data_IF_011376872273
#
_entry.id   IF_011376872273
#
_cell.length_a   1.000
_cell.length_b   1.000
_cell.length_c   1.000
_cell.angle_alpha   90.00
_cell.angle_beta   90.00
_cell.angle_gamma   90.00
#
_symmetry.space_group_name_H-M   'P 1'
#
loop_
_entity.id
_entity.type
_entity.pdbx_description
1 polymer ?
#
# COMPACT_ATOMS: atom_id res chain seq x y z
N UNK A 1 22.82 4.58 2.69
CA UNK A 1 21.52 3.75 3.53
C UNK A 1 20.59 3.87 2.51
N UNK A 2 20.12 2.78 2.10
CA UNK A 2 19.49 2.35 0.86
C UNK A 2 18.01 2.48 1.38
N UNK A 3 17.34 3.67 0.55
CA UNK A 3 15.87 3.69 1.03
C UNK A 3 14.62 2.86 0.62
N UNK A 4 14.07 2.73 1.89
CA UNK A 4 12.75 1.86 1.31
C UNK A 4 11.76 2.73 0.25
N UNK A 5 12.21 2.56 -0.21
CA UNK A 5 11.33 2.96 -1.49
C UNK A 5 9.76 2.21 -1.53
N UNK A 6 8.72 3.34 -0.95
CA UNK A 6 7.25 2.93 -0.91
C UNK A 6 6.85 2.65 -1.92
N UNK A 7 6.87 0.82 -1.78
CA UNK A 7 6.36 0.75 -2.96
C UNK A 7 5.25 -0.24 -3.06
N UNK A 8 4.21 -0.12 -3.07
CA UNK A 8 2.55 -0.38 -3.09
C UNK A 8 2.93 -1.31 -4.43
N UNK A 9 3.05 -2.70 -4.46
CA UNK A 9 3.41 -3.97 -5.20
C UNK A 9 1.58 -4.12 -5.88
N UNK A 10 1.41 -3.74 -7.10
CA UNK A 10 -0.10 -4.15 -7.97
C UNK A 10 0.69 -5.47 -8.53
N UNK A 11 0.71 -6.60 -7.98
CA UNK A 11 0.55 -7.95 -8.58
C UNK A 11 -0.31 -8.07 -9.69
N UNK A 12 -0.02 -7.45 -11.25
CA UNK A 12 -0.92 -7.99 -12.29
C UNK A 12 -0.74 -9.40 -12.34
N UNK A 13 -1.00 -9.92 -13.26
CA UNK A 13 -0.89 -11.51 -13.89
C UNK A 13 0.37 -11.24 -14.49
N UNK A 14 1.15 -11.54 -13.71
CA UNK A 14 3.17 -12.16 -14.94
C UNK A 14 2.89 -12.74 -15.91
N UNK A 15 2.52 -12.14 -16.97
CA UNK A 15 2.59 -12.85 -18.16
C UNK A 15 4.27 -12.87 -18.72
N UNK A 16 5.56 -13.39 -18.06
CA UNK A 16 6.28 -14.11 -18.72
C UNK A 16 5.97 -13.85 -20.39
N UNK A 17 6.20 -13.32 -21.45
CA UNK A 17 6.62 -13.23 -22.45
C UNK A 17 8.37 -13.14 -22.59
N UNK A 18 8.64 -14.45 -23.41
CA UNK A 18 9.83 -14.38 -23.71
C UNK A 18 10.52 -13.38 -24.78
N UNK A 19 11.10 -12.10 -23.99
CA UNK A 19 11.90 -11.50 -24.45
C UNK A 19 12.75 -12.00 -25.47
N UNK A 20 12.76 -11.01 -26.74
CA UNK A 20 13.76 -11.63 -27.60
C UNK A 20 15.08 -11.67 -27.24
N UNK A 21 15.64 -12.77 -27.62
CA UNK A 21 17.11 -13.07 -27.59
C UNK A 21 18.21 -11.88 -27.55
N UNK A 22 19.02 -10.91 -26.43
CA UNK A 22 19.55 -9.63 -26.72
C UNK A 22 20.98 -10.90 -26.78
N UNK A 23 21.27 -10.96 -28.26
CA UNK A 23 22.81 -11.19 -28.38
C UNK A 23 23.55 -9.75 -28.56
N UNK A 24 24.23 -9.79 -27.38
CA UNK A 24 25.29 -9.34 -27.05
C UNK A 24 25.83 -8.62 -25.83
N UNK A 25 26.46 -9.37 -24.78
CA UNK A 25 26.16 -8.61 -23.38
C UNK A 25 27.74 -7.13 -23.65
N UNK A 26 27.05 -5.95 -23.43
CA UNK A 26 27.73 -5.26 -23.55
C UNK A 26 28.56 -4.81 -22.08
N UNK A 27 29.80 -4.38 -22.70
CA UNK A 27 30.57 -3.96 -21.01
C UNK A 27 29.81 -3.29 -20.12
N UNK A 28 30.46 -3.50 -19.10
CA UNK A 28 29.45 -3.10 -17.88
C UNK A 28 29.19 -1.13 -18.04
N UNK A 29 29.33 -0.58 -18.81
CA UNK A 29 29.21 0.50 -18.88
C UNK A 29 27.81 1.33 -19.76
N UNK A 30 27.68 -0.08 -20.58
CA UNK A 30 26.77 -0.35 -21.76
C UNK A 30 25.25 -0.82 -21.23
N UNK A 31 25.12 -1.41 -20.08
CA UNK A 31 24.09 -2.21 -19.25
C UNK A 31 23.17 -1.06 -18.63
N UNK A 32 23.93 0.15 -17.85
CA UNK A 32 22.93 0.69 -17.50
C UNK A 32 22.37 2.00 -18.34
N UNK A 33 22.98 2.07 -19.90
CA UNK A 33 22.56 2.59 -20.71
C UNK A 33 21.58 1.72 -21.61
N UNK A 34 22.02 0.80 -21.92
CA UNK A 34 20.36 -0.09 -22.54
C UNK A 34 19.53 -0.26 -21.47
N UNK A 35 19.46 -0.29 -19.80
CA UNK A 35 18.42 -0.44 -19.21
C UNK A 35 17.78 1.15 -18.83
N UNK A 36 18.68 1.90 -19.08
CA UNK A 36 17.79 3.38 -19.24
C UNK A 36 16.77 3.74 -20.55
N UNK A 37 17.46 2.96 -21.58
CA UNK A 37 16.99 3.26 -22.57
C UNK A 37 15.18 2.75 -22.70
N UNK A 38 15.80 1.16 -22.30
CA UNK A 38 14.74 0.11 -21.91
C UNK A 38 13.52 1.13 -21.18
N UNK A 39 13.91 1.55 -19.59
CA UNK A 39 12.71 2.56 -19.33
C UNK A 39 11.91 3.67 -20.13
N UNK A 40 12.92 4.24 -20.77
CA UNK A 40 12.48 5.79 -21.24
C UNK A 40 11.69 4.84 -23.01
N UNK A 41 12.15 4.22 -23.62
CA UNK A 41 11.29 3.37 -24.57
C UNK A 41 9.67 2.89 -23.70
N UNK A 42 10.02 2.13 -23.17
CA UNK A 42 8.72 1.30 -22.19
C UNK A 42 7.60 2.11 -21.59
N UNK A 43 8.28 3.27 -20.77
CA UNK A 43 7.13 4.36 -20.69
C UNK A 43 6.75 5.15 -21.85
N UNK A 44 7.30 5.60 -22.67
CA UNK A 44 6.98 6.32 -23.91
C UNK A 44 5.92 5.11 -24.71
N UNK A 45 5.85 4.04 -24.62
CA UNK A 45 4.95 3.05 -25.61
C UNK A 45 3.74 2.63 -24.53
N UNK A 46 4.03 2.56 -23.58
CA UNK A 46 2.68 2.15 -22.32
C UNK A 46 2.29 2.88 -22.01
N UNK A 47 2.88 4.38 -21.29
CA UNK A 47 1.94 5.49 -20.46
C UNK A 47 0.49 5.85 -21.20
N UNK A 48 -0.14 5.72 -20.30
CA UNK A 48 -1.70 5.62 -20.94
C UNK A 48 -2.10 7.42 -21.20
N UNK A 49 -1.34 7.80 -21.06
CA UNK A 49 -1.56 9.41 -21.79
C UNK A 49 -0.33 9.73 -22.78
N UNK A 50 -0.92 9.59 -23.88
CA UNK A 50 0.02 9.82 -24.82
C UNK A 50 0.86 11.12 -25.18
N UNK A 51 0.28 11.96 -24.21
CA UNK A 51 0.69 13.61 -24.17
C UNK A 51 1.56 13.88 -22.75
N UNK A 52 1.68 12.91 -22.27
CA UNK A 52 2.34 12.52 -20.75
C UNK A 52 2.21 13.99 -20.10
N UNK A 53 0.79 14.25 -19.76
CA UNK A 53 0.43 15.68 -19.56
C UNK A 53 1.11 17.02 -19.98
N UNK A 54 1.55 16.47 -20.88
CA UNK A 54 2.07 17.88 -21.37
C UNK A 54 3.81 18.22 -21.48
N UNK A 55 4.44 16.83 -20.88
CA UNK A 55 5.91 16.95 -20.56
C UNK A 55 5.65 16.59 -22.27
N UNK A 56 7.25 16.89 -22.88
CA UNK A 56 8.10 16.56 -23.64
C UNK A 56 9.12 15.62 -23.15
N UNK A 57 8.98 14.36 -23.30
CA UNK A 57 9.61 13.19 -22.82
C UNK A 57 10.41 12.86 -23.83
N UNK A 58 10.75 13.16 -24.60
CA UNK A 58 11.98 13.40 -25.24
C UNK A 58 13.29 14.35 -25.15
N UNK A 59 12.39 15.65 -24.91
CA UNK A 59 13.65 16.65 -24.18
C UNK A 59 13.77 16.16 -22.94
N UNK A 60 13.13 15.05 -21.50
CA UNK A 60 12.96 14.62 -20.31
C UNK A 60 14.56 13.95 -20.52
N UNK A 61 14.15 12.71 -21.56
CA UNK A 61 15.18 11.78 -22.05
C UNK A 61 16.93 12.47 -22.33
N UNK A 62 16.81 13.04 -22.84
CA UNK A 62 18.02 13.99 -23.25
C UNK A 62 18.61 14.45 -22.31
N UNK A 63 18.11 15.14 -21.29
CA UNK A 63 18.59 15.86 -20.12
C UNK A 63 18.69 14.72 -19.45
N UNK A 64 18.63 13.57 -18.99
CA UNK A 64 18.55 12.37 -18.05
C UNK A 64 20.27 11.77 -18.77
N UNK A 65 20.46 11.55 -20.05
CA UNK A 65 21.11 10.71 -20.41
C UNK A 65 22.16 10.94 -20.57
N UNK A 66 22.57 12.38 -20.44
CA UNK A 66 24.22 12.39 -20.15
C UNK A 66 24.38 12.38 -18.67
N UNK A 67 23.61 12.28 -17.67
CA UNK A 67 23.75 11.72 -15.93
C UNK A 67 23.95 10.42 -15.73
N UNK A 68 23.15 9.50 -16.94
CA UNK A 68 23.28 8.03 -16.48
C UNK A 68 24.45 7.63 -17.32
N UNK A 69 24.92 8.31 -18.66
CA UNK A 69 26.59 7.87 -19.03
C UNK A 69 27.51 7.76 -17.91
N UNK A 70 27.31 8.85 -16.95
CA UNK A 70 28.49 9.00 -16.28
C UNK A 70 28.15 8.13 -14.43
N UNK A 71 27.26 7.44 -14.58
CA UNK A 71 26.82 6.74 -13.64
C UNK A 71 28.03 5.41 -12.91
N UNK A 72 28.97 4.96 -11.87
CA UNK A 72 29.61 4.72 -10.95
C UNK A 72 28.42 2.85 -10.77
N UNK A 73 27.60 3.27 -10.39
CA UNK A 73 27.03 1.91 -9.65
C UNK A 73 25.66 2.04 -9.85
N UNK A 74 24.97 0.98 -9.58
CA UNK A 74 23.26 0.29 -9.62
C UNK A 74 22.56 1.89 -8.98
N UNK A 75 23.37 2.10 -7.22
CA UNK A 75 21.98 2.72 -6.45
C UNK A 75 22.57 4.47 -7.50
N UNK A 76 23.43 4.94 -7.76
CA UNK A 76 23.32 6.22 -8.86
C UNK A 76 22.51 5.95 -10.04
N UNK A 77 22.50 4.93 -10.59
CA UNK A 77 21.75 4.66 -11.81
C UNK A 77 20.01 4.79 -11.24
N UNK A 78 19.75 3.96 -10.31
CA UNK A 78 17.91 4.42 -9.71
C UNK A 78 17.85 5.33 -9.59
N UNK A 79 18.72 6.50 -8.58
CA UNK A 79 18.59 8.05 -8.22
C UNK A 79 18.04 8.44 -9.48
N UNK A 80 19.05 8.47 -10.31
CA UNK A 80 19.08 9.11 -12.12
C UNK A 80 17.51 8.42 -12.48
N UNK A 81 17.22 8.06 -12.68
CA UNK A 81 16.43 7.16 -13.16
C UNK A 81 14.79 7.48 -12.56
N UNK A 82 14.97 6.94 -10.88
CA UNK A 82 13.38 7.53 -10.75
C UNK A 82 13.50 8.91 -10.44
N UNK A 83 14.50 9.99 -10.40
CA UNK A 83 14.16 11.20 -10.84
C UNK A 83 13.48 11.68 -11.93
N UNK A 84 13.91 11.02 -13.19
CA UNK A 84 13.09 10.80 -14.12
C UNK A 84 11.70 10.87 -14.22
N UNK A 85 11.33 9.66 -14.15
CA UNK A 85 10.11 8.94 -13.90
C UNK A 85 9.25 9.47 -12.95
N UNK A 86 10.06 10.48 -12.19
CA UNK A 86 8.85 11.21 -11.11
C UNK A 86 8.76 12.74 -11.59
N UNK A 87 9.19 13.07 -12.50
CA UNK A 87 8.71 13.73 -13.54
C UNK A 87 7.17 13.93 -13.99
N UNK A 88 6.83 12.71 -14.35
CA UNK A 88 5.79 12.38 -14.26
C UNK A 88 4.13 12.55 -13.50
N UNK A 89 5.00 13.01 -12.43
CA UNK A 89 4.23 13.32 -11.04
C UNK A 89 3.20 12.29 -10.97
N UNK A 90 3.04 10.97 -11.44
CA UNK A 90 2.29 9.71 -10.79
C UNK A 90 3.07 8.67 -9.69
N UNK A 91 2.19 8.32 -8.93
CA UNK A 91 2.51 7.16 -8.55
C UNK A 91 2.81 5.40 -9.75
N UNK A 92 3.21 4.54 -9.02
CA UNK A 92 3.63 3.49 -9.75
C UNK A 92 4.62 3.67 -10.82
N UNK A 93 5.64 4.37 -10.81
CA UNK A 93 6.84 4.72 -11.49
C UNK A 93 8.16 4.71 -10.99
N UNK A 94 8.65 3.45 -10.90
CA UNK A 94 9.96 3.52 -9.84
C UNK A 94 10.90 2.04 -10.87
N UNK A 95 12.11 2.15 -10.35
CA UNK A 95 13.37 1.26 -10.52
C UNK A 95 13.87 0.77 -9.37
N UNK A 96 13.93 -1.00 -9.02
CA UNK A 96 14.66 -1.58 -7.79
C UNK A 96 15.05 -2.31 -7.99
N UNK A 97 15.38 -2.99 -7.35
CA UNK A 97 15.72 -4.42 -7.28
C UNK A 97 15.34 -5.13 -6.06
N UNK A 98 14.42 -6.03 -6.58
CA UNK A 98 13.14 -7.29 -5.86
C UNK A 98 14.23 -7.99 -4.22
N UNK A 99 15.22 -8.30 -4.56
CA UNK A 99 16.21 -8.58 -3.67
C UNK A 99 16.44 -7.21 -2.23
N UNK A 100 16.42 -6.28 -2.67
CA UNK A 100 16.58 -4.97 -1.84
C UNK A 100 15.45 -4.51 -1.20
N UNK A 101 14.62 -5.03 -1.91
CA UNK A 101 13.00 -4.63 -1.48
C UNK A 101 12.59 -5.76 -0.50
N UNK A 102 13.13 -7.10 -0.47
CA UNK A 102 12.80 -8.20 0.49
C UNK A 102 14.08 -7.69 1.95
N UNK A 103 15.12 -6.80 1.98
CA UNK A 103 15.78 -6.67 2.71
C UNK A 103 15.65 -5.62 3.39
N UNK A 104 14.72 -4.51 2.91
CA UNK A 104 14.42 -3.54 3.29
C UNK A 104 13.00 -3.49 4.66
N UNK A 105 13.02 -4.67 5.17
CA UNK A 105 11.85 -4.35 5.90
C UNK A 105 10.54 -4.23 5.46
N UNK A 106 10.11 -4.65 4.26
CA UNK A 106 8.63 -4.39 3.64
C UNK A 106 7.79 -5.11 4.66
N UNK A 107 6.62 -4.70 5.21
CA UNK A 107 5.87 -5.26 5.76
C UNK A 107 4.91 -6.37 5.14
N UNK A 108 5.14 -6.25 3.73
CA UNK A 108 4.33 -7.66 3.15
C UNK A 108 5.36 -8.84 3.09
N UNK A 109 6.71 -8.72 3.01
CA UNK A 109 7.41 -9.98 2.29
C UNK A 109 8.85 -10.20 3.95
N UNK A 110 8.56 -9.21 4.64
CA UNK A 110 9.34 -9.66 5.73
C UNK A 110 9.22 -10.84 7.36
N UNK A 111 9.47 -11.85 6.97
CA UNK A 111 9.18 -13.16 8.16
C UNK A 111 9.37 -12.37 9.39
N UNK A 112 9.49 -11.43 9.88
CA UNK A 112 9.94 -10.88 11.28
C UNK A 112 9.31 -9.67 11.30
N UNK A 113 8.30 -10.02 13.00
CA UNK A 113 7.94 -8.37 13.44
C UNK A 113 8.04 -8.09 14.63
N UNK A 114 7.81 -7.06 15.52
CA UNK A 114 7.46 -6.74 16.73
C UNK A 114 6.20 -6.61 17.08
N UNK A 115 4.78 -6.22 15.87
CA UNK A 115 3.40 -6.60 16.17
C UNK A 115 3.23 -5.37 16.64
N UNK A 116 3.29 -3.59 16.24
CA UNK A 116 3.30 -2.69 16.35
C UNK A 116 2.68 -2.11 14.93
N UNK A 117 1.45 -1.45 14.99
CA UNK A 117 1.26 0.02 14.07
C UNK A 117 1.11 1.01 14.37
N UNK A 118 1.03 1.89 13.52
CA UNK A 118 1.82 3.35 13.62
C UNK A 118 1.52 4.21 12.89
N UNK A 119 0.85 5.66 13.55
CA UNK A 119 0.32 6.82 12.31
C UNK A 119 0.83 7.82 12.90
N UNK A 120 1.08 9.14 11.91
CA UNK A 120 1.49 10.59 12.56
C UNK A 120 0.30 10.79 12.93
N UNK A 121 0.19 11.28 14.60
CA UNK A 121 -0.64 12.13 14.67
C UNK A 121 -0.09 13.60 15.29
N UNK A 122 -0.60 14.64 14.39
CA UNK A 122 0.09 15.60 15.63
C UNK A 122 1.60 15.80 14.98
N UNK A 123 2.67 15.23 14.24
CA UNK A 123 3.56 15.31 13.53
C UNK A 123 4.18 13.99 15.02
N UNK A 124 3.37 13.03 15.75
CA UNK A 124 4.19 12.19 16.61
C UNK A 124 4.24 11.05 16.05
N UNK A 125 4.83 10.15 16.03
CA UNK A 125 5.01 8.67 15.89
C UNK A 125 4.00 8.06 16.97
N UNK A 126 2.59 7.91 16.55
CA UNK A 126 1.79 6.95 17.53
C UNK A 126 1.35 5.89 17.35
N UNK A 127 1.93 5.03 18.12
CA UNK A 127 1.38 3.71 18.31
C UNK A 127 0.04 3.71 18.37
N UNK A 128 -0.74 2.95 17.37
CA UNK A 128 -2.40 2.89 16.77
C UNK A 128 -2.90 1.43 17.41
N UNK A 129 -1.91 1.01 17.25
CA UNK A 129 -2.47 -0.92 17.73
C UNK A 129 -1.25 -1.73 18.28
N UNK A 130 -1.06 -2.49 18.93
CA UNK A 130 -0.54 -3.94 19.41
C UNK A 130 -0.88 -4.81 19.28
N UNK A 131 -0.22 -6.10 18.73
CA UNK A 131 -0.64 -7.19 18.09
C UNK A 131 -0.95 -8.14 19.28
N UNK A 132 -1.98 -8.84 19.98
CA UNK A 132 -1.79 -9.41 20.38
C UNK A 132 -0.65 -10.42 20.52
N UNK A 133 -0.18 -11.47 21.99
CA UNK A 133 0.95 -12.33 21.82
C UNK A 133 2.45 -11.47 21.24
N UNK A 134 2.42 -10.08 20.71
CA UNK A 134 3.64 -9.96 19.92
C UNK A 134 4.54 -9.22 21.16
N UNK A 135 5.84 -9.42 20.46
CA UNK A 135 6.94 -8.58 20.90
C UNK A 135 6.61 -7.27 22.14
N UNK A 136 6.45 -6.12 20.65
CA UNK A 136 5.31 -5.27 21.50
C UNK A 136 4.66 -5.54 22.71
N UNK A 137 3.61 -6.09 22.65
CA UNK A 137 2.55 -6.13 23.86
C UNK A 137 3.24 -6.89 25.17
N UNK A 138 4.36 -8.06 24.91
CA UNK A 138 5.18 -8.60 26.28
C UNK A 138 6.41 -7.57 26.68
N UNK A 139 6.80 -5.98 26.10
CA UNK A 139 7.24 -5.02 26.33
C UNK A 139 6.34 -4.06 26.96
N UNK A 140 5.04 -4.60 27.03
CA UNK A 140 3.88 -3.40 27.93
C UNK A 140 3.86 -2.10 26.79
N UNK A 141 4.31 -2.09 25.50
CA UNK A 141 3.84 -0.97 24.56
C UNK A 141 2.55 -1.29 24.29
N UNK A 142 1.55 -0.26 24.62
CA UNK A 142 0.38 0.70 24.08
C UNK A 142 -0.21 1.21 22.91
N UNK A 143 -1.44 1.29 22.41
CA UNK A 143 -1.83 2.25 21.67
C UNK A 143 -1.94 3.30 22.70
N UNK A 144 -1.59 4.74 21.53
CA UNK A 144 -1.41 5.88 22.39
C UNK A 144 0.12 6.53 22.68
N UNK A 145 1.16 5.45 22.34
CA UNK A 145 2.38 5.84 23.17
C UNK A 145 3.15 6.27 22.05
N UNK A 146 3.90 6.87 22.27
CA UNK A 146 4.90 7.33 20.70
C UNK A 146 6.03 6.85 21.45
N UNK A 147 6.56 6.89 19.60
CA UNK A 147 7.80 6.25 19.08
C UNK A 147 8.58 7.43 18.89
N UNK A 148 9.78 7.79 19.63
CA UNK A 148 10.69 8.86 19.87
C UNK A 148 12.07 8.66 18.97
N UNK A 149 12.56 7.20 18.89
CA UNK A 149 13.74 6.77 18.51
C UNK A 149 13.40 5.47 17.85
N UNK A 150 14.14 4.82 16.93
CA UNK A 150 14.29 3.43 16.59
C UNK A 150 16.14 3.33 16.02
N UNK A 151 16.62 2.34 16.93
CA UNK A 151 17.87 1.66 16.60
C UNK A 151 18.66 3.16 16.70
N UNK A 152 18.55 3.60 17.92
CA UNK A 152 19.13 4.94 18.21
C UNK A 152 18.85 6.08 17.52
N UNK A 153 18.06 6.18 16.41
CA UNK A 153 18.12 7.26 15.20
C UNK A 153 16.86 7.84 15.61
N UNK A 154 16.82 8.82 15.94
CA UNK A 154 15.49 9.76 16.42
C UNK A 154 14.96 9.68 15.39
N UNK A 155 13.38 9.22 15.53
CA UNK A 155 12.05 9.33 14.60
C UNK A 155 12.03 10.82 13.46
N UNK A 156 12.33 11.75 14.37
CA UNK A 156 12.72 13.25 13.83
C UNK A 156 13.99 13.38 12.51
N UNK A 157 15.23 12.49 12.73
CA UNK A 157 15.95 12.67 11.96
C UNK A 157 15.39 11.49 10.94
N UNK A 158 14.91 10.26 10.93
CA UNK A 158 14.17 9.66 9.44
C UNK A 158 13.35 10.18 8.87
N UNK A 159 12.50 11.43 9.44
CA UNK A 159 11.24 12.05 8.69
C UNK A 159 12.36 12.94 7.89
N UNK A 160 13.30 13.36 8.56
CA UNK A 160 14.15 14.50 7.75
C UNK A 160 14.88 14.19 6.61
N UNK A 161 14.97 12.96 6.98
CA UNK A 161 16.46 11.98 5.89
C UNK A 161 15.03 11.80 5.21
N UNK A 162 14.08 11.43 4.81
CA UNK A 162 13.16 10.79 3.76
C UNK A 162 12.44 12.17 3.42
N UNK A 163 12.63 13.43 3.98
CA UNK A 163 12.17 14.73 3.15
C UNK A 163 13.36 15.46 2.06
N UNK A 164 14.47 14.90 2.87
CA UNK A 164 16.10 15.81 1.93
C UNK A 164 16.08 14.92 0.97
N UNK A 165 15.90 13.87 0.80
CA UNK A 165 15.78 12.82 -0.05
C UNK A 165 14.65 12.80 -1.27
N UNK A 166 12.92 12.92 -0.86
CA UNK A 166 12.51 13.00 -1.75
C UNK A 166 12.58 13.34 -2.56
N UNK A 167 11.83 12.79 -4.04
CA UNK A 167 11.92 13.45 -5.16
C UNK A 167 10.51 14.16 -4.84
N UNK A 168 10.22 15.65 -5.41
CA UNK A 168 9.36 16.58 -5.67
C UNK A 168 8.44 15.83 -6.13
N UNK A 169 7.03 15.03 -5.40
CA UNK A 169 5.87 15.06 -6.06
C UNK A 169 4.52 15.84 -5.24
N UNK A 170 4.18 16.06 -6.19
CA UNK A 170 3.32 17.30 -5.94
C UNK A 170 1.94 16.82 -4.71
N UNK A 171 1.92 15.38 -4.61
CA UNK A 171 0.54 14.69 -3.98
C UNK A 171 1.41 14.91 -2.51
N UNK A 172 0.77 15.59 -1.70
CA UNK A 172 1.25 15.61 0.09
C UNK A 172 0.96 14.49 0.42
N UNK A 173 -0.25 13.57 0.13
CA UNK A 173 -0.71 12.80 0.91
C UNK A 173 0.43 11.90 0.87
N UNK A 174 0.82 11.13 -0.32
CA UNK A 174 1.06 10.20 -0.73
C UNK A 174 2.84 10.11 -0.21
N UNK A 175 3.30 11.84 0.17
CA UNK A 175 4.81 11.75 1.18
C UNK A 175 4.41 11.67 2.18
N UNK A 176 3.34 11.91 2.79
CA UNK A 176 3.32 11.64 4.32
C UNK A 176 2.57 9.61 4.34
N UNK A 177 2.06 9.35 3.67
CA UNK A 177 2.15 7.78 3.89
C UNK A 177 3.80 7.27 3.33
N UNK A 178 4.08 7.44 2.67
CA UNK A 178 6.06 7.20 2.71
C UNK A 178 6.41 7.12 3.77
N UNK A 179 6.45 8.45 4.35
CA UNK A 179 7.03 8.77 5.72
C UNK A 179 6.79 7.45 6.85
N UNK A 180 5.25 7.63 6.69
CA UNK A 180 4.99 6.44 7.68
C UNK A 180 5.08 4.89 7.58
N UNK A 181 4.94 4.57 6.20
CA UNK A 181 5.40 3.33 5.74
C UNK A 181 6.81 2.84 6.14
N UNK A 182 8.06 4.16 5.76
CA UNK A 182 9.26 4.01 6.16
C UNK A 182 9.65 3.50 7.55
N UNK A 183 8.85 4.65 8.42
CA UNK A 183 9.15 4.29 10.10
C UNK A 183 8.25 2.72 10.67
N UNK A 184 6.98 2.56 9.71
CA UNK A 184 6.43 1.23 9.86
C UNK A 184 7.41 0.42 9.50
N UNK A 185 8.01 0.33 8.12
CA UNK A 185 8.92 -0.55 7.59
C UNK A 185 9.80 -1.35 8.81
N UNK A 186 10.54 -0.22 9.97
CA UNK A 186 11.70 -0.50 10.46
C UNK A 186 11.23 -1.35 11.86
N UNK A 187 10.25 -1.65 12.03
CA UNK A 187 9.47 -3.08 12.71
C UNK A 187 9.35 -3.86 12.33
N UNK A 188 9.54 -4.71 11.03
CA UNK A 188 10.02 -5.81 10.35
C UNK A 188 11.53 -5.79 9.41
N UNK A 189 11.70 -7.38 9.42
CA UNK A 189 13.15 -7.72 9.06
C UNK A 189 12.97 -9.58 9.25
N UNK A 190 14.24 -9.95 9.20
CA UNK A 190 14.43 -11.50 9.59
C UNK A 190 14.01 -11.78 11.23
N UNK A 191 13.04 -12.57 11.40
CA UNK A 191 12.74 -13.34 12.79
C UNK A 191 14.37 -13.24 12.96
N UNK A 192 14.31 -13.70 14.58
CA UNK A 192 15.43 -13.55 15.97
C UNK A 192 16.48 -12.51 15.83
N UNK A 193 15.92 -11.32 14.60
CA UNK A 193 16.92 -10.28 15.02
C UNK A 193 16.52 -8.71 16.07
N UNK A 194 16.87 -7.87 16.77
CA UNK A 194 16.32 -7.57 17.40
C UNK A 194 16.11 -6.13 17.15
N UNK A 195 15.44 -4.88 17.70
CA UNK A 195 15.28 -3.70 17.33
C UNK A 195 15.47 -2.95 18.54
N UNK A 196 15.83 -1.87 18.94
CA UNK A 196 15.49 -0.82 20.26
C UNK A 196 14.83 0.44 19.89
N UNK A 197 13.63 0.47 20.63
CA UNK A 197 12.83 1.58 20.38
C UNK A 197 13.13 2.67 21.65
N UNK A 198 13.21 3.77 21.75
CA UNK A 198 12.42 4.98 23.18
C UNK A 198 11.27 4.91 22.24
N UNK A 199 10.25 5.46 23.43
CA UNK A 199 9.11 5.65 23.30
C UNK A 199 8.76 6.44 24.63
N UNK A 200 6.98 7.26 24.72
CA UNK A 200 6.60 7.68 25.41
C UNK A 200 5.21 7.22 25.85
N UNK A 201 5.42 7.30 27.45
CA UNK A 201 3.87 6.51 27.54
C UNK A 201 2.78 7.41 27.95
N UNK A 202 1.69 7.25 28.47
CA UNK A 202 0.28 7.98 28.54
C UNK A 202 1.10 9.10 29.48
N UNK A 203 1.91 9.13 30.32
CA UNK A 203 2.29 10.12 30.94
C UNK A 203 3.73 10.74 30.50
N UNK A 204 4.06 10.62 28.69
CA UNK A 204 5.10 11.28 28.16
C UNK A 204 6.29 10.95 29.30
N UNK A 205 6.45 10.01 29.77
CA UNK A 205 7.33 9.65 30.73
C UNK A 205 8.42 9.05 29.61
N UNK A 206 9.75 9.14 29.43
CA UNK A 206 10.72 8.17 27.93
C UNK A 206 10.85 7.07 28.68
N UNK A 207 10.85 5.74 28.08
CA UNK A 207 11.28 4.39 28.20
C UNK A 207 12.30 4.51 27.34
N UNK A 208 12.75 2.95 27.42
CA UNK A 208 13.79 2.29 26.25
C UNK A 208 13.10 0.77 26.72
N UNK A 209 12.87 0.13 24.79
CA UNK A 209 12.57 -1.43 25.23
C UNK A 209 13.31 -2.02 23.97
N UNK A 210 14.23 -3.22 24.30
CA UNK A 210 15.08 -3.64 22.99
C UNK A 210 14.09 -5.24 22.76
N UNK A 211 13.60 -5.09 21.49
CA UNK A 211 12.56 -6.40 21.10
C UNK A 211 13.16 -6.93 20.06
N UNK A 212 12.82 -8.45 20.21
CA UNK A 212 13.25 -9.93 19.41
C UNK A 212 12.24 -9.46 18.65
N UNK A 213 12.23 -9.74 16.90
CA UNK A 213 10.87 -9.77 16.06
C UNK A 213 10.87 -11.14 15.96
N UNK A 214 9.65 -11.82 16.00
CA UNK A 214 8.93 -12.81 16.13
C UNK A 214 8.52 -13.15 14.93
N UNK A 215 8.60 -14.39 14.67
CA UNK A 215 8.15 -15.14 13.01
C UNK A 215 6.69 -14.51 13.16
N UNK A 216 6.17 -14.29 11.75
CA UNK A 216 5.54 -13.64 11.61
C UNK A 216 4.15 -15.09 11.04
N UNK A 217 2.66 -14.98 10.97
CA UNK A 217 1.86 -15.71 10.57
C UNK A 217 1.61 -15.38 8.95
N UNK A 218 0.69 -16.24 8.47
CA UNK A 218 -0.17 -15.92 7.62
C UNK A 218 0.88 -15.92 6.19
N UNK A 219 2.07 -16.63 6.01
CA UNK A 219 2.72 -17.32 5.00
C UNK A 219 1.91 -17.60 3.80
N UNK A 220 1.99 -16.67 2.66
CA UNK A 220 0.94 -17.30 1.14
C UNK A 220 2.43 -17.23 0.19
N UNK A 221 2.30 -17.74 -0.98
CA UNK A 221 3.29 -17.75 -1.79
C UNK A 221 2.48 -17.58 -3.00
N UNK A 222 2.78 -16.61 -4.11
CA UNK A 222 1.56 -16.26 -5.14
C UNK A 222 2.56 -16.65 -6.18
N UNK A 223 3.66 -16.59 -6.67
CA UNK A 223 5.00 -17.44 -7.62
C UNK A 223 6.18 -17.74 -6.36
N UNK A 224 6.69 -18.81 -6.95
CA UNK A 224 7.74 -19.54 -6.63
C UNK A 224 8.98 -18.41 -7.17
N UNK A 225 8.63 -17.65 -8.21
CA UNK A 225 10.27 -16.66 -8.48
C UNK A 225 10.09 -15.29 -7.65
N UNK A 226 8.77 -15.46 -7.08
CA UNK A 226 8.73 -13.95 -5.95
C UNK A 226 8.87 -14.81 -4.53
N UNK A 227 9.30 -13.92 -3.65
CA UNK A 227 9.25 -14.14 -2.43
C UNK A 227 8.08 -14.04 -1.46
N UNK A 228 7.88 -14.94 -0.62
CA UNK A 228 6.79 -15.41 -0.18
C UNK A 228 5.89 -13.94 1.11
N UNK A 229 4.81 -13.66 0.47
CA UNK A 229 4.39 -12.53 1.54
C UNK A 229 3.75 -13.40 2.67
N UNK A 230 3.60 -11.89 3.67
CA UNK A 230 2.72 -12.10 4.99
C UNK A 230 1.36 -11.21 4.91
N UNK A 231 0.30 -12.26 5.01
CA UNK A 231 -0.98 -11.60 4.78
C UNK A 231 -1.96 -11.48 6.19
N UNK A 232 -2.26 -10.79 7.40
CA UNK A 232 -2.54 -11.24 8.24
C UNK A 232 -4.60 -10.71 7.58
N UNK A 233 -5.25 -11.34 8.18
CA UNK A 233 -6.31 -11.83 8.36
C UNK A 233 -7.48 -11.78 9.89
N UNK A 234 -7.74 -11.19 9.80
CA UNK A 234 -8.65 -10.61 11.49
C UNK A 234 -10.49 -11.09 11.28
N UNK A 235 -11.15 -12.00 12.30
CA UNK A 235 -12.66 -11.84 12.15
C UNK A 235 -13.12 -11.75 13.34
N UNK A 236 -13.91 -10.95 13.42
CA UNK A 236 -14.43 -10.75 14.97
C UNK A 236 -16.24 -10.62 14.80
N UNK A 237 -16.84 -11.33 15.29
CA UNK A 237 -18.49 -10.70 15.47
C UNK A 237 -18.32 -9.89 17.47
N UNK A 238 -18.65 -8.29 16.99
CA UNK A 238 -18.68 -7.31 17.67
C UNK A 238 -20.07 -7.87 18.43
N UNK A 239 -20.47 -6.88 19.26
CA UNK A 239 -21.45 -6.72 20.21
C UNK A 239 -22.65 -6.29 19.50
N UNK A 240 -24.16 -6.40 19.22
CA UNK A 240 -24.34 -5.84 18.48
C UNK A 240 -24.92 -6.66 17.08
N UNK A 241 -24.16 -7.45 17.11
CA UNK A 241 -23.87 -8.39 15.69
C UNK A 241 -23.56 -7.75 14.64
N UNK A 242 -22.77 -7.13 15.07
CA UNK A 242 -22.11 -6.36 14.14
C UNK A 242 -20.51 -7.52 13.22
N UNK A 243 -20.43 -7.94 12.13
CA UNK A 243 -19.16 -8.24 11.90
C UNK A 243 -18.04 -7.58 11.21
N UNK A 244 -16.88 -7.77 12.13
CA UNK A 244 -15.98 -6.93 11.69
C UNK A 244 -14.58 -7.89 10.68
N UNK A 245 -14.02 -7.26 9.87
CA UNK A 245 -13.15 -7.87 9.24
C UNK A 245 -11.69 -7.18 8.84
N UNK A 246 -11.13 -7.38 8.90
CA UNK A 246 -10.05 -6.89 8.80
C UNK A 246 -8.68 -7.57 8.36
N UNK A 247 -8.04 -7.05 6.70
CA UNK A 247 -6.86 -7.71 6.31
C UNK A 247 -6.09 -7.08 5.62
N UNK A 248 -4.67 -7.22 5.84
CA UNK A 248 -3.06 -6.09 5.39
C UNK A 248 -2.81 -5.81 4.05
N UNK A 249 -3.09 -6.75 2.97
CA UNK A 249 -3.12 -6.61 1.91
C UNK A 249 -4.53 -7.43 0.51
N UNK A 250 -4.68 -7.13 -0.34
CA UNK A 250 -5.29 -7.55 -1.49
C UNK A 250 -4.83 -8.88 -1.93
N UNK A 251 -4.07 -9.91 -1.41
CA UNK A 251 -3.54 -11.24 -1.63
C UNK A 251 -4.58 -12.49 -1.69
N UNK A 252 -4.69 -13.38 -1.96
CA UNK A 252 -4.37 -14.42 -1.79
C UNK A 252 -3.79 -15.24 -0.32
N UNK A 253 -4.95 -15.48 0.84
CA UNK A 253 -6.36 -16.15 0.43
C UNK A 253 -7.63 -15.13 0.98
N UNK A 254 -6.96 -14.22 0.82
CA UNK A 254 -8.29 -13.41 1.25
C UNK A 254 -9.91 -13.04 0.46
N UNK A 255 -9.52 -13.29 -0.69
CA UNK A 255 -10.91 -13.68 -1.15
C UNK A 255 -11.87 -14.79 -1.00
N UNK A 256 -11.15 -16.01 -0.33
CA UNK A 256 -11.75 -16.89 -0.06
C UNK A 256 -12.21 -16.32 1.25
N UNK A 257 -10.86 -16.26 2.11
CA UNK A 257 -11.30 -16.02 3.61
C UNK A 257 -12.72 -15.53 3.77
N UNK A 258 -12.95 -14.26 3.26
CA UNK A 258 -13.87 -13.45 3.25
C UNK A 258 -15.21 -14.23 2.37
N UNK A 259 -15.43 -14.86 1.02
CA UNK A 259 -16.08 -15.95 1.24
C UNK A 259 -16.72 -16.27 2.24
N UNK A 260 -15.73 -17.17 2.94
CA UNK A 260 -16.20 -17.96 4.42
C UNK A 260 -17.00 -16.75 5.33
N UNK A 261 -16.30 -16.06 6.01
CA UNK A 261 -16.80 -15.41 6.58
C UNK A 261 -18.38 -15.03 6.16
N UNK A 262 -18.86 -14.85 4.98
CA UNK A 262 -20.68 -14.08 4.71
C UNK A 262 -21.35 -15.58 4.80
N UNK A 263 -20.32 -16.79 4.55
CA UNK A 263 -21.51 -17.89 4.29
C UNK A 263 -21.55 -18.28 5.72
N UNK A 264 -20.75 -18.08 6.74
CA UNK A 264 -20.81 -18.54 8.28
C UNK A 264 -21.37 -16.82 9.11
N UNK A 265 -21.21 -16.12 8.89
CA UNK A 265 -21.87 -14.93 9.41
C UNK A 265 -22.65 -14.38 8.53
N UNK A 266 -23.49 -14.81 7.88
CA UNK A 266 -24.50 -14.28 7.02
C UNK A 266 -26.02 -13.58 8.00
N UNK A 267 -25.99 -13.78 8.95
CA UNK A 267 -26.75 -13.24 9.92
C UNK A 267 -26.18 -11.86 10.48
N UNK A 268 -25.54 -11.08 10.25
CA UNK A 268 -24.86 -10.21 10.62
C UNK A 268 -25.84 -9.23 10.77
N UNK A 269 -25.95 -7.89 11.43
CA UNK A 269 -26.89 -6.94 11.62
C UNK A 269 -25.85 -5.51 10.60
N UNK A 270 -24.61 -5.99 10.45
CA UNK A 270 -24.17 -4.85 9.69
C UNK A 270 -22.19 -5.73 9.43
N UNK A 271 -21.80 -5.08 8.79
CA UNK A 271 -20.46 -5.56 8.60
C UNK A 271 -19.50 -4.29 8.18
N UNK A 272 -18.48 -4.61 9.47
CA UNK A 272 -17.08 -3.37 8.96
C UNK A 272 -15.98 -3.98 7.95
N UNK A 273 -15.51 -3.28 7.17
CA UNK A 273 -14.20 -3.87 6.37
C UNK A 273 -13.53 -3.19 6.49
N UNK A 274 -12.17 -3.19 7.84
CA UNK A 274 -11.20 -2.17 8.16
C UNK A 274 -9.88 -2.74 7.20
N UNK A 275 -9.85 -2.00 6.03
CA UNK A 275 -8.48 -1.79 5.72
C UNK A 275 -7.67 -0.71 5.74
N UNK A 276 -7.52 -0.23 6.92
CA UNK A 276 -6.59 0.57 7.32
C UNK A 276 -5.19 0.31 7.46
N UNK A 277 -4.27 0.59 6.71
CA UNK A 277 -2.61 0.00 6.57
C UNK A 277 -2.71 -0.71 5.90
N UNK A 278 -3.36 -0.69 4.64
CA UNK A 278 -3.50 -1.54 3.89
C UNK A 278 -2.78 -1.36 2.61
N UNK A 279 -1.75 -1.69 1.74
CA UNK A 279 -1.34 -0.68 0.72
C UNK A 279 -1.99 -1.37 -0.84
N UNK A 280 -2.68 -2.38 -0.54
CA UNK A 280 -3.16 -2.34 -1.87
C UNK A 280 -2.78 -4.01 -2.46
N UNK A 281 -2.36 -4.32 -3.30
CA UNK A 281 -2.71 -5.71 -3.96
C UNK A 281 -3.03 -5.98 -5.50
N UNK A 282 -3.77 -7.07 -5.38
CA UNK A 282 -4.53 -7.65 -6.58
C UNK A 282 -5.71 -7.23 -6.92
N UNK A 283 -6.00 -6.67 -7.79
CA UNK A 283 -7.39 -5.97 -8.24
C UNK A 283 -8.81 -7.11 -7.96
N UNK A 284 -8.14 -7.97 -8.57
CA UNK A 284 -9.01 -9.34 -8.43
C UNK A 284 -9.75 -9.54 -6.88
N UNK A 285 -8.86 -9.62 -6.20
CA UNK A 285 -9.60 -9.77 -4.60
C UNK A 285 -9.74 -9.19 -4.26
N UNK A 286 -9.97 -7.37 -4.67
CA UNK A 286 -11.17 -6.53 -4.26
C UNK A 286 -12.53 -7.03 -5.25
N UNK A 287 -12.12 -7.53 -6.67
CA UNK A 287 -13.69 -7.63 -7.05
C UNK A 287 -14.03 -9.14 -6.64
N UNK A 288 -13.52 -9.94 -6.37
CA UNK A 288 -14.05 -11.44 -5.83
C UNK A 288 -15.07 -10.72 -4.49
N UNK A 289 -14.45 -9.80 -3.53
CA UNK A 289 -14.78 -9.47 -2.32
C UNK A 289 -16.24 -8.71 -2.38
N UNK A 290 -16.60 -8.00 -3.50
CA UNK A 290 -17.58 -7.15 -4.16
C UNK A 290 -18.48 -8.21 -4.47
N UNK A 291 -18.46 -9.12 -5.29
CA UNK A 291 -18.72 -9.94 -5.68
C UNK A 291 -19.64 -10.73 -4.43
N UNK A 292 -19.47 -11.13 -3.46
CA UNK A 292 -20.17 -10.99 -1.95
C UNK A 292 -21.08 -9.88 -1.50
N UNK A 293 -21.07 -8.98 -2.27
CA UNK A 293 -21.30 -7.89 -1.60
C UNK A 293 -22.86 -7.10 -2.91
N UNK A 294 -23.02 -7.72 -3.63
CA UNK A 294 -23.47 -6.68 -4.42
C UNK A 294 -24.61 -8.37 -4.83
N UNK A 295 -26.15 -7.63 -5.07
CA UNK A 295 -27.26 -8.40 -5.79
C UNK A 295 -27.63 -8.30 -7.30
N UNK A 296 -26.78 -7.88 -7.74
CA UNK A 296 -26.98 -7.45 -9.47
C UNK A 296 -25.48 -7.46 -10.54
N UNK A 297 -25.20 -7.84 -11.67
CA UNK A 297 -23.57 -7.06 -12.53
C UNK A 297 -23.47 -5.70 -12.06
N UNK A 298 -22.71 -5.64 -11.70
CA UNK A 298 -22.65 -4.32 -11.78
C UNK A 298 -21.09 -2.99 -11.83
N UNK A 299 -21.63 -2.62 -12.54
CA UNK A 299 -20.35 -1.52 -13.47
C UNK A 299 -19.56 -1.15 -11.86
N UNK A 300 -18.18 -1.91 -11.65
CA UNK A 300 -17.21 -1.64 -10.52
C UNK A 300 -15.87 -0.43 -10.83
N UNK A 301 -15.47 -0.47 -11.96
CA UNK A 301 -14.34 0.55 -12.29
C UNK A 301 -14.45 0.73 -13.67
N UNK A 302 -13.38 1.58 -13.79
CA UNK A 302 -13.16 1.54 -15.39
C UNK A 302 -11.63 1.80 -15.38
N UNK A 303 -10.76 1.11 -16.73
CA UNK A 303 -9.67 1.12 -16.26
C UNK A 303 -9.16 2.03 -18.27
N UNK A 304 -8.90 3.60 -18.67
CA UNK A 304 -8.27 4.16 -19.36
C UNK A 304 -7.11 3.84 -19.85
N UNK A 305 -6.80 2.68 -20.82
CA UNK A 305 -5.66 2.65 -21.35
C UNK A 305 -5.40 3.37 -22.20
N UNK A 306 -3.67 3.69 -22.70
CA UNK A 306 -3.60 4.40 -24.36
C UNK A 306 -4.57 4.71 -24.90
N UNK A 307 -4.92 3.66 -25.52
CA UNK A 307 -5.86 3.31 -27.15
C UNK A 307 -7.55 3.41 -27.07
N UNK A 308 -7.64 2.30 -25.72
CA UNK A 308 -9.01 1.85 -25.12
C UNK A 308 -9.46 1.91 -24.00
N UNK A 309 -10.88 1.97 -23.92
CA UNK A 309 -11.75 1.98 -22.13
C UNK A 309 -11.97 0.96 -22.18
N UNK A 310 -11.55 -0.07 -20.87
CA UNK A 310 -12.16 -1.43 -20.17
C UNK A 310 -12.62 -0.91 -19.02
N UNK A 311 -13.99 -1.27 -19.29
CA UNK A 311 -15.37 -1.49 -18.03
C UNK A 311 -14.67 -2.75 -17.13
N UNK A 312 -14.79 -2.64 -16.07
CA UNK A 312 -14.64 -3.84 -14.97
C UNK A 312 -16.18 -3.85 -14.65
N UNK A 313 -17.10 -5.05 -15.11
CA UNK A 313 -18.24 -5.54 -14.41
C UNK A 313 -18.24 -7.11 -13.50
N UNK A 314 -18.67 -7.03 -12.53
CA UNK A 314 -18.35 -7.57 -11.14
C UNK A 314 -19.98 -8.20 -11.27
N UNK A 315 -19.58 -9.36 -11.36
CA UNK A 315 -20.86 -10.65 -11.19
C UNK A 315 -21.08 -11.08 -9.52
N UNK A 316 -22.42 -10.85 -9.49
CA UNK A 316 -23.03 -11.60 -7.96
C UNK A 316 -22.48 -12.99 -7.67
N UNK A 317 -21.90 -13.24 -6.53
CA UNK A 317 -22.07 -14.64 -6.21
C UNK A 317 -23.29 -15.32 -6.21
N UNK A 318 -23.23 -16.65 -5.94
CA UNK A 318 -24.19 -17.53 -5.40
C UNK A 318 -24.89 -16.94 -3.65
N UNK A 319 -23.88 -16.77 -2.97
CA UNK A 319 -24.47 -16.33 -1.92
C UNK A 319 -23.45 -14.67 -1.39
N UNK A 320 -24.04 -13.72 -0.95
CA UNK A 320 -24.29 -12.23 -0.78
C UNK A 320 -24.93 -11.69 0.71
N UNK A 321 -24.24 -10.90 1.14
CA UNK A 321 -24.53 -9.82 2.18
C UNK A 321 -25.28 -8.60 1.54
N UNK A 322 -26.58 -8.58 2.17
CA UNK A 322 -27.32 -7.60 1.36
C UNK A 322 -27.17 -6.48 2.72
N UNK A 323 -26.98 -6.66 3.95
CA UNK A 323 -27.35 -5.63 4.91
C UNK A 323 -25.93 -4.31 5.03
N UNK A 324 -26.23 -3.71 5.68
CA UNK A 324 -25.29 -2.28 5.75
C UNK A 324 -23.73 -2.91 5.79
N UNK A 325 -23.07 -2.16 5.27
CA UNK A 325 -21.62 -2.42 4.80
C UNK A 325 -20.89 -1.21 5.56
N UNK A 326 -19.88 -0.86 5.80
CA UNK A 326 -18.91 0.39 6.31
C UNK A 326 -17.17 -0.29 5.72
N UNK A 327 -16.71 0.63 5.20
CA UNK A 327 -14.96 0.35 4.62
C UNK A 327 -14.62 1.20 5.54
N UNK A 328 -13.26 1.11 6.75
CA UNK A 328 -12.16 1.95 7.19
C UNK A 328 -11.26 2.33 6.34
N UNK A 329 -10.59 3.37 6.24
CA UNK A 329 -9.69 3.62 5.19
C UNK A 329 -8.66 4.34 6.11
N UNK A 330 -7.41 5.20 5.38
CA UNK A 330 -6.53 5.60 6.38
C UNK A 330 -5.21 5.98 5.25
N UNK A 331 -4.42 7.18 5.61
CA UNK A 331 -3.37 7.73 4.68
C UNK A 331 -2.83 6.70 4.25
N UNK A 332 -2.75 5.02 4.66
CA UNK A 332 -2.02 4.41 4.08
C UNK A 332 -2.39 3.35 3.23
N UNK A 333 -3.51 3.47 2.85
CA UNK A 333 -4.42 2.65 1.88
C UNK A 333 -3.96 3.57 0.45
N UNK A 334 -3.27 2.50 -0.23
CA UNK A 334 -2.92 3.00 -1.63
C UNK A 334 -3.63 1.71 -2.33
N UNK A 335 -3.21 2.10 -4.09
CA UNK A 335 -3.61 0.83 -5.15
C UNK A 335 -5.25 0.31 -5.45
N UNK A 336 -5.45 -0.93 -5.57
CA UNK A 336 -6.02 -1.79 -4.92
C UNK A 336 -7.10 -1.18 -3.96
N UNK A 337 -6.23 -1.08 -2.35
CA UNK A 337 -7.70 -0.47 -1.79
C UNK A 337 -7.69 0.55 -1.89
N UNK A 338 -7.57 1.27 -2.72
CA UNK A 338 -8.32 2.72 -2.96
C UNK A 338 -9.48 2.21 -3.77
N UNK A 339 -8.67 2.13 -4.86
CA UNK A 339 -9.76 1.22 -6.29
C UNK A 339 -10.99 0.38 -5.72
N UNK A 340 -10.83 -0.34 -4.21
CA UNK A 340 -11.91 -1.22 -3.93
C UNK A 340 -12.78 0.14 -3.03
N UNK A 341 -12.29 0.65 -2.32
CA UNK A 341 -13.00 1.64 -1.43
C UNK A 341 -13.61 2.64 -1.96
N UNK A 342 -13.27 3.72 -3.33
CA UNK A 342 -13.24 4.52 -3.79
C UNK A 342 -14.77 3.75 -4.63
N UNK A 343 -14.61 2.98 -5.49
CA UNK A 343 -15.35 1.80 -6.41
C UNK A 343 -16.42 1.50 -5.39
N UNK A 344 -16.72 1.12 -4.32
CA UNK A 344 -17.65 0.28 -3.72
C UNK A 344 -18.21 1.89 -2.94
N UNK A 345 -17.47 2.64 -2.49
CA UNK A 345 -18.35 4.16 -2.43
C UNK A 345 -19.52 4.54 -3.41
N UNK A 346 -18.43 4.64 -4.95
CA UNK A 346 -19.27 4.96 -5.40
C UNK A 346 -20.29 4.62 -6.42
N UNK A 347 -20.40 3.49 -6.43
CA UNK A 347 -21.69 2.37 -6.12
C UNK A 347 -23.04 2.35 -4.83
N UNK A 348 -22.88 2.80 -4.36
CA UNK A 348 -23.32 3.21 -2.80
C UNK A 348 -23.47 1.98 -2.15
N UNK A 349 -22.21 0.98 -2.12
CA UNK A 349 -22.67 0.00 -1.56
C UNK A 349 -22.09 -0.35 -0.34
N UNK A 350 -21.47 0.92 0.02
CA UNK A 350 -21.10 0.96 1.21
C UNK A 350 -20.18 2.64 1.68
N UNK A 351 -20.34 2.69 3.24
CA UNK A 351 -19.77 3.97 3.20
C UNK A 351 -18.87 3.83 4.06
N UNK A 352 -17.85 5.14 3.43
CA UNK A 352 -16.01 4.90 3.68
C UNK A 352 -16.15 5.77 4.57
N UNK A 353 -15.46 5.53 5.72
CA UNK A 353 -15.24 6.21 7.03
C UNK A 353 -13.67 6.16 7.57
N UNK A 354 -12.64 7.36 8.10
CA UNK A 354 -12.02 7.34 8.65
C UNK A 354 -11.37 8.40 8.09
N UNK A 355 -10.02 8.52 7.16
CA UNK A 355 -8.93 9.22 6.45
C UNK A 355 -8.77 9.49 5.14
N UNK A 356 -8.28 10.47 4.58
CA UNK A 356 -8.45 10.43 3.22
C UNK A 356 -7.29 9.45 2.87
N UNK A 357 -7.18 8.64 1.91
CA UNK A 357 -6.15 7.58 1.33
C UNK A 357 -4.67 8.34 0.53
N UNK A 358 -4.05 7.77 0.23
CA UNK A 358 -2.71 8.07 -0.03
C UNK A 358 -2.76 8.88 -1.56
N UNK A 359 -3.97 8.41 -2.28
CA UNK A 359 -4.11 8.82 -4.27
C UNK A 359 -2.41 8.20 -4.67
N UNK A 360 -2.69 7.13 -4.79
CA UNK A 360 -1.51 6.55 -5.39
C UNK A 360 -2.56 5.25 -5.74
N UNK A 361 -2.99 5.55 -7.20
CA UNK A 361 -4.08 4.43 -7.29
C UNK A 361 -3.56 3.94 -9.16
N UNK A 362 -3.41 3.19 -9.87
CA UNK A 362 -3.59 2.51 -10.96
C UNK A 362 -2.42 1.30 -11.17
N UNK A 363 -3.30 0.81 -12.69
CA UNK A 363 -2.62 -0.95 -12.76
C UNK A 363 -1.32 -0.64 -13.11
N UNK A 364 -0.66 -1.14 -12.74
CA UNK A 364 0.99 -1.32 -13.14
C UNK A 364 1.42 -2.65 -13.63
N UNK A 365 2.46 -2.81 -14.71
CA UNK A 365 3.18 -3.89 -14.92
C UNK A 365 4.72 -3.41 -14.55
N UNK A 366 5.38 -4.91 -14.42
CA UNK A 366 6.82 -4.46 -14.14
C UNK A 366 7.31 -5.55 -15.20
N UNK A 367 8.74 -5.09 -15.38
CA UNK A 367 9.45 -5.36 -16.73
C UNK A 367 10.95 -5.29 -16.12
N UNK A 368 11.61 -6.23 -16.26
CA UNK A 368 13.09 -6.72 -16.09
C UNK A 368 14.01 -5.89 -17.03
N UNK A 369 14.75 -5.03 -16.52
CA UNK A 369 16.07 -4.30 -17.50
C UNK A 369 16.86 -5.25 -17.25
N UNK A 370 17.88 -4.44 -18.21
CA UNK A 370 19.33 -5.39 -18.81
C UNK A 370 20.26 -5.40 -16.98
N UNK A 371 20.22 -4.67 -16.49
CA UNK A 371 20.99 -4.21 -15.46
C UNK A 371 20.33 -5.14 -14.22
N UNK A 372 19.21 -6.18 -14.70
CA UNK A 372 19.22 -7.11 -13.58
C UNK A 372 17.80 -6.10 -12.37
N UNK A 373 17.74 -4.91 -12.61
CA UNK A 373 16.76 -4.20 -11.94
C UNK A 373 15.63 -4.33 -12.84
N UNK A 374 14.21 -4.08 -11.97
CA UNK A 374 12.90 -4.02 -12.36
C UNK A 374 12.24 -2.55 -12.71
N UNK A 375 11.58 -2.20 -13.46
CA UNK A 375 11.15 -1.15 -14.19
C UNK A 375 9.18 -1.29 -13.52
N UNK A 376 8.70 -0.77 -12.70
CA UNK A 376 7.29 -0.72 -12.11
C UNK A 376 6.75 0.40 -13.07
N UNK A 377 5.52 0.50 -14.20
CA UNK A 377 5.10 1.46 -14.72
C UNK A 377 3.96 1.32 -14.92
N UNK A 378 3.02 2.86 -15.13
CA UNK A 378 1.41 2.72 -15.12
C UNK A 378 1.42 2.59 -16.44
N UNK A 379 0.21 1.27 -16.59
CA UNK A 379 -0.15 0.72 -18.26
C UNK A 379 -1.81 1.49 -18.36
N UNK A 380 -2.18 1.64 -17.00
CA UNK A 380 -3.40 2.93 -17.49
C UNK A 380 -4.12 3.62 -16.46
N UNK A 381 -5.18 4.28 -16.40
CA UNK A 381 -5.80 5.61 -15.56
C UNK A 381 -6.71 4.63 -14.47
N UNK A 382 -6.84 4.03 -13.27
CA UNK A 382 -7.86 3.74 -12.48
C UNK A 382 -9.00 4.78 -12.61
N UNK A 383 -10.42 4.74 -12.78
CA UNK A 383 -11.28 5.86 -12.35
C UNK A 383 -12.58 4.75 -11.75
N UNK A 384 -13.30 5.24 -11.05
CA UNK A 384 -14.72 4.87 -10.19
C UNK A 384 -15.62 4.72 -11.10
N UNK A 385 -17.09 3.66 -10.79
CA UNK A 385 -17.96 4.06 -11.99
C UNK A 385 -18.84 5.68 -12.46
N UNK A 386 -18.72 6.50 -11.50
CA UNK A 386 -18.82 7.68 -11.71
C UNK A 386 -18.22 8.60 -12.42
N UNK A 387 -17.04 8.11 -12.97
CA UNK A 387 -15.47 8.96 -13.35
C UNK A 387 -14.86 9.53 -12.66
N UNK A 388 -14.53 9.13 -11.59
CA UNK A 388 -13.65 9.81 -10.79
C UNK A 388 -12.20 9.28 -10.68
N UNK A 389 -11.06 10.15 -10.70
CA UNK A 389 -9.97 9.93 -10.75
C UNK A 389 -9.33 9.94 -9.35
N UNK A 390 -8.58 8.89 -9.27
CA UNK A 390 -8.17 8.40 -7.94
C UNK A 390 -7.40 8.60 -7.90
N UNK A 391 -5.75 8.91 -8.44
CA UNK A 391 -4.40 8.77 -9.08
C UNK A 391 -4.40 10.87 -8.66
N UNK A 392 -3.82 10.93 -7.48
CA UNK A 392 -3.24 12.00 -7.19
C UNK A 392 -4.14 12.50 -6.09
N UNK A 393 -5.35 12.19 -5.84
CA UNK A 393 -6.37 12.63 -5.14
C UNK A 393 -6.51 11.55 -3.92
N UNK A 394 -7.08 10.46 -3.82
CA UNK A 394 -7.07 9.43 -3.11
C UNK A 394 -8.63 9.29 -2.75
N UNK A 395 -9.03 8.24 -1.99
CA UNK A 395 -10.86 8.58 -1.41
C UNK A 395 -10.80 9.47 -0.25
N UNK A 396 -11.78 10.28 -1.19
CA UNK A 396 -12.43 10.94 0.12
C UNK A 396 -13.22 10.36 1.13
N UNK A 397 -13.46 9.81 2.62
CA UNK A 397 -14.24 9.12 3.01
C UNK A 397 -15.46 10.04 3.28
N UNK A 398 -16.66 9.50 3.30
CA UNK A 398 -18.51 10.01 3.41
C UNK A 398 -18.20 10.59 4.87
N UNK A 399 -17.73 9.71 6.20
CA UNK A 399 -16.84 10.23 7.38
C UNK A 399 -16.01 10.53 7.28
N UNK A 400 -15.38 12.09 7.50
CA UNK A 400 -13.70 12.12 7.83
C UNK A 400 -13.57 11.74 9.63
N UNK A 401 -13.32 11.28 9.65
CA UNK A 401 -12.70 10.96 11.53
C UNK A 401 -11.14 10.51 11.73
N UNK A 402 -10.59 11.12 12.69
CA UNK A 402 -9.09 10.87 12.74
C UNK A 402 -9.21 9.95 13.54
N UNK A 403 -7.84 9.38 14.17
CA UNK A 403 -7.51 8.69 15.62
C UNK A 403 -7.01 9.64 16.47
N UNK A 404 -7.45 9.73 17.67
CA UNK A 404 -7.08 10.50 18.76
C UNK A 404 -5.78 9.91 19.95
N UNK A 405 -5.21 10.48 19.96
CA UNK A 405 -4.23 9.88 21.23
C UNK A 405 -4.71 9.37 22.52
N UNK A 406 -5.26 10.26 22.93
CA UNK A 406 -5.56 10.08 24.06
C UNK A 406 -7.06 9.06 24.15
N UNK A 407 -7.49 9.14 23.11
CA UNK A 407 -8.73 8.26 22.71
C UNK A 407 -8.24 6.64 23.24
N UNK A 408 -6.76 6.55 22.29
CA UNK A 408 -6.28 5.61 22.41
C UNK A 408 -5.46 5.31 23.25
N UNK A 409 -4.70 5.97 24.08
CA UNK A 409 -4.54 5.64 25.45
C UNK A 409 -5.75 4.93 26.77
N UNK A 410 -7.25 5.77 26.29
CA UNK A 410 -8.33 5.18 27.22
C UNK A 410 -8.75 4.32 26.41
N UNK A 411 -7.77 2.95 25.29
CA UNK A 411 -8.49 1.97 24.66
C UNK A 411 -9.61 1.85 23.58
N UNK A 412 -9.56 3.45 23.29
CA UNK A 412 -11.08 3.58 22.37
C UNK A 412 -10.29 4.13 20.66
N UNK A 413 -10.80 3.49 19.54
CA UNK A 413 -10.47 3.83 18.24
C UNK A 413 -12.25 4.57 17.53
N UNK A 414 -11.43 6.02 17.69
CA UNK A 414 -11.98 6.76 17.54
C UNK A 414 -13.01 6.70 15.70
N UNK A 415 -12.40 6.18 14.97
CA UNK A 415 -12.72 5.48 13.59
C UNK A 415 -13.47 4.22 13.80
N UNK A 416 -13.85 3.44 14.45
CA UNK A 416 -14.28 2.12 14.79
C UNK A 416 -15.27 2.66 15.63
N UNK A 417 -15.51 3.39 16.45
CA UNK A 417 -16.61 3.55 17.24
C UNK A 417 -17.46 4.38 16.45
N UNK A 418 -17.00 5.03 15.60
CA UNK A 418 -17.44 5.74 14.56
C UNK A 418 -18.52 5.11 13.25
N UNK A 419 -17.51 4.05 12.70
CA UNK A 419 -18.61 3.09 12.19
C UNK A 419 -19.44 1.91 12.76
N UNK A 420 -19.42 1.71 13.92
CA UNK A 420 -20.42 1.08 14.97
C UNK A 420 -21.66 1.54 14.89
N UNK A 421 -21.51 2.84 15.40
CA UNK A 421 -22.32 4.16 15.27
C UNK A 421 -22.93 4.12 14.18
N UNK A 422 -22.55 4.75 12.72
CA UNK A 422 -22.91 4.51 11.71
C UNK A 422 -24.01 3.04 11.26
N UNK A 423 -23.39 1.93 11.45
CA UNK A 423 -23.88 0.63 11.11
C UNK A 423 -25.86 0.44 12.10
N UNK A 424 -25.46 1.21 13.07
CA UNK A 424 -26.19 1.02 14.19
C UNK A 424 -27.57 1.53 14.01
N UNK A 425 -26.99 3.06 13.39
CA UNK A 425 -28.03 4.01 12.83
C UNK A 425 -29.08 3.47 11.60
N UNK A 426 -28.25 2.65 10.80
CA UNK A 426 -29.35 2.23 9.67
C UNK A 426 -29.47 0.78 9.64
N UNK A 427 -29.61 0.12 10.80
CA UNK A 427 -30.44 -0.32 10.95
C UNK A 427 -31.44 -0.56 11.88
N UNK A 428 -32.03 1.00 12.59
CA UNK A 428 -32.83 1.15 13.10
C UNK A 428 -34.14 1.68 12.31
#
# INVERSE_FOLDING_TARGET
>A
MIRTLSMVMCLMTITFLPSPAYSQVPGAANVWIASYEMVWQTVNEHHFDSTFGGLDWNEIHDRYYDLVDNVENDSCFMKIVNKMLAELQLSHYAVFHMKEMAASGSPLISGGSIGLDIRLLDNKTVITSVKPDSPGAEAGLKAGYVVESIDDIPVAQIMADIESEAIPISNERKRLSDIVEDIHSRFFGDAETSISLTFLDEYDILHEATLLRKQRTGKTIIDESLPPFYVDFQVRRMDDNIGYVRFSAFLPPVAERFSQVIDTMGDMRGLIIDIRGNPGGMHEVGEAIVSKLIQEPTLFSVFRYRNETQEVVVQPSEKTYDGPVVVMIDIMNASASERFSGCIQSIGRAAVIGERSSGSVGPSDIKELPNGASLMYLIAQSLTPDGTVLEGHGVIPDIIVGLDRQALLDGKDTQLDRAIVHITNETH
#
